data_IF_429244350796
#
_entry.id   IF_429244350796
#
_cell.length_a   1.000
_cell.length_b   1.000
_cell.length_c   1.000
_cell.angle_alpha   90.00
_cell.angle_beta   90.00
_cell.angle_gamma   90.00
#
_symmetry.space_group_name_H-M   'P 1'
#
loop_
_entity.id
_entity.type
_entity.pdbx_description
1 polymer ?
#
# COMPACT_ATOMS: atom_id res chain seq x y z
N UNK A 1 11.67 -13.84 8.48
CA UNK A 1 10.57 -14.15 8.81
C UNK A 1 10.11 -15.32 8.37
N UNK A 2 8.97 -15.61 9.55
CA UNK A 2 8.28 -16.73 9.53
C UNK A 2 7.45 -17.22 8.54
N UNK A 3 7.22 -18.35 8.07
CA UNK A 3 6.49 -18.98 7.13
C UNK A 3 5.01 -18.20 7.02
N UNK A 4 4.17 -17.83 7.74
CA UNK A 4 3.05 -17.92 8.34
C UNK A 4 2.73 -16.33 7.91
N UNK A 5 4.16 -15.43 8.22
CA UNK A 5 3.90 -14.40 7.94
C UNK A 5 4.26 -13.90 6.24
N UNK A 6 4.99 -14.86 5.91
CA UNK A 6 5.23 -15.12 4.56
C UNK A 6 4.09 -15.16 3.42
N UNK A 7 3.45 -16.22 4.13
CA UNK A 7 2.47 -16.90 3.47
C UNK A 7 0.95 -15.56 3.57
N UNK A 8 0.77 -15.01 4.73
CA UNK A 8 -0.06 -13.79 4.92
C UNK A 8 0.19 -12.37 4.11
N UNK A 9 1.70 -12.59 3.59
CA UNK A 9 1.83 -10.83 2.69
C UNK A 9 2.10 -11.48 1.41
N UNK A 10 2.53 -12.87 1.21
CA UNK A 10 3.01 -13.08 -0.85
C UNK A 10 1.52 -14.01 -1.29
N UNK A 11 1.01 -14.83 -0.62
CA UNK A 11 -0.08 -15.79 -1.08
C UNK A 11 -0.51 -15.47 -1.95
N UNK A 12 -0.76 -15.90 -3.24
CA UNK A 12 -2.13 -15.82 -4.29
C UNK A 12 -3.33 -16.79 -3.97
N UNK A 13 -4.03 -16.79 -3.79
CA UNK A 13 -5.50 -17.56 -3.76
C UNK A 13 -5.40 -19.10 -5.07
N UNK A 14 -5.93 -20.32 -4.62
CA UNK A 14 -5.48 -21.00 -5.69
C UNK A 14 -6.86 -20.91 -6.58
N UNK A 15 -6.87 -20.66 -7.60
CA UNK A 15 -7.26 -20.45 -9.04
C UNK A 15 -7.59 -19.43 -9.90
N UNK A 16 -6.55 -18.17 -9.00
CA UNK A 16 -6.47 -16.77 -9.41
C UNK A 16 -4.92 -16.55 -10.34
N UNK A 17 -6.05 -16.15 -11.79
CA UNK A 17 -4.86 -16.14 -12.90
C UNK A 17 -4.41 -14.76 -13.49
N UNK A 18 -5.21 -14.27 -13.05
CA UNK A 18 -5.31 -12.87 -13.53
C UNK A 18 -3.79 -11.76 -12.88
N UNK A 19 -3.13 -12.11 -11.93
CA UNK A 19 -2.23 -11.67 -11.63
C UNK A 19 -1.35 -12.20 -10.51
N UNK A 20 0.21 -12.16 -10.25
CA UNK A 20 1.15 -12.59 -9.34
C UNK A 20 1.33 -12.03 -8.34
N UNK A 21 0.71 -10.58 -8.05
CA UNK A 21 1.12 -9.38 -6.86
C UNK A 21 -0.16 -9.64 -5.92
N UNK A 22 0.18 -9.44 -4.78
CA UNK A 22 -0.96 -9.67 -3.87
C UNK A 22 -2.12 -8.30 -3.58
N UNK A 23 -1.30 -7.28 -3.99
CA UNK A 23 -1.92 -5.90 -3.97
C UNK A 23 -2.98 -6.02 -5.20
N UNK A 24 -3.12 -6.64 -6.22
CA UNK A 24 -4.01 -6.68 -7.39
C UNK A 24 -5.24 -7.87 -7.24
N UNK A 25 -4.94 -8.45 -6.31
CA UNK A 25 -6.08 -8.89 -5.68
C UNK A 25 -7.55 -8.34 -5.58
N UNK A 26 -8.44 -9.27 -6.19
CA UNK A 26 -10.08 -8.77 -6.36
C UNK A 26 -10.25 -8.92 -5.28
N UNK A 27 -11.21 -8.07 -4.52
CA UNK A 27 -12.12 -8.61 -3.22
C UNK A 27 -12.77 -9.96 -2.63
N UNK A 28 -13.03 -10.40 -3.83
CA UNK A 28 -13.74 -11.87 -4.14
C UNK A 28 -12.49 -12.61 -3.22
N UNK A 29 -11.58 -12.56 -4.01
CA UNK A 29 -10.11 -13.86 -3.95
C UNK A 29 -9.94 -13.18 -2.07
N UNK A 30 -10.07 -12.18 -2.01
CA UNK A 30 -9.43 -11.85 -0.22
C UNK A 30 -10.24 -12.66 0.37
N UNK A 31 -9.88 -13.61 1.36
CA UNK A 31 -10.23 -14.04 2.38
C UNK A 31 -10.25 -13.12 3.51
N UNK A 32 -11.47 -13.55 4.30
CA UNK A 32 -11.59 -12.70 5.81
C UNK A 32 -10.26 -12.83 6.29
N UNK A 33 -10.33 -14.08 6.94
CA UNK A 33 -9.03 -14.73 7.52
C UNK A 33 -7.91 -14.35 7.55
N UNK A 34 -7.37 -14.19 5.99
CA UNK A 34 -6.09 -13.64 5.89
C UNK A 34 -6.36 -11.87 5.95
N UNK A 35 -7.26 -10.93 5.96
CA UNK A 35 -7.26 -9.53 6.46
C UNK A 35 -7.00 -9.77 8.07
N UNK A 36 -8.04 -10.81 8.58
CA UNK A 36 -7.39 -10.17 10.42
C UNK A 36 -6.21 -10.99 10.49
N UNK A 37 -5.69 -11.53 9.94
CA UNK A 37 -4.11 -12.36 9.92
C UNK A 37 -3.18 -11.22 9.70
N UNK A 38 -3.19 -10.56 8.60
CA UNK A 38 -2.77 -9.03 8.56
C UNK A 38 -2.66 -8.14 9.93
N UNK A 39 -4.15 -8.07 9.66
CA UNK A 39 -4.54 -6.69 11.03
C UNK A 39 -3.58 -6.98 12.15
N UNK A 40 -3.58 -8.38 12.21
CA UNK A 40 -2.75 -8.38 13.34
C UNK A 40 -0.66 -7.77 13.69
N UNK A 41 -0.60 -7.94 12.40
CA UNK A 41 0.42 -7.56 11.92
C UNK A 41 0.98 -6.24 11.90
N UNK A 42 -0.32 -5.28 11.83
CA UNK A 42 -0.19 -4.11 12.55
C UNK A 42 0.50 -3.42 13.47
N UNK A 43 0.62 -4.27 14.46
CA UNK A 43 1.53 -4.16 15.78
C UNK A 43 3.20 -4.99 16.05
N UNK A 44 2.96 -5.68 14.78
CA UNK A 44 4.60 -6.50 15.10
C UNK A 44 5.67 -5.72 15.50
N UNK A 45 6.94 -6.50 16.03
CA UNK A 45 7.82 -5.60 16.65
C UNK A 45 8.78 -5.51 15.38
N UNK A 46 8.65 -6.19 14.32
CA UNK A 46 9.33 -6.08 13.59
C UNK A 46 8.98 -5.11 12.62
N UNK A 47 9.04 -3.45 12.19
CA UNK A 47 8.65 -2.43 11.71
C UNK A 47 8.57 -2.64 10.12
N UNK A 48 9.55 -3.52 9.46
CA UNK A 48 9.35 -3.98 8.40
C UNK A 48 8.16 -4.47 7.81
N UNK A 49 7.55 -5.84 8.89
CA UNK A 49 6.63 -6.49 8.60
C UNK A 49 5.61 -5.41 8.73
N UNK A 50 5.15 -5.07 9.69
CA UNK A 50 3.81 -4.02 10.38
C UNK A 50 4.08 -3.26 8.60
N UNK A 51 5.13 -2.81 8.50
CA UNK A 51 5.10 -1.80 7.20
C UNK A 51 4.42 -2.60 5.78
N UNK A 52 5.05 -3.81 5.91
CA UNK A 52 4.27 -4.81 4.32
C UNK A 52 2.84 -4.95 4.73
N UNK A 53 2.79 -5.35 5.65
CA UNK A 53 1.13 -5.69 6.09
C UNK A 53 0.21 -4.72 6.26
N UNK A 54 0.74 -3.02 6.36
CA UNK A 54 -0.11 -1.63 6.39
C UNK A 54 -0.34 -1.28 4.84
N UNK A 55 0.93 -1.45 3.87
CA UNK A 55 1.02 -1.15 2.50
C UNK A 55 -0.04 -2.31 2.16
N UNK A 56 -0.25 -3.98 1.98
CA UNK A 56 -0.86 -4.33 1.85
C UNK A 56 -2.42 -4.73 1.71
N UNK A 57 -2.65 -4.05 3.03
CA UNK A 57 -3.79 -4.13 3.43
C UNK A 57 -4.61 -2.50 2.85
N UNK A 58 -3.58 -1.39 3.17
CA UNK A 58 -4.30 -0.06 2.52
C UNK A 58 -4.26 -0.60 0.47
N UNK A 59 -3.63 -1.15 -0.07
CA UNK A 59 -3.88 -1.22 -1.00
C UNK A 59 -5.29 -2.19 -1.23
N UNK A 60 -5.58 -2.99 -0.61
CA UNK A 60 -6.98 -3.41 -0.70
C UNK A 60 -8.16 -2.69 0.04
N UNK A 61 -7.87 -1.15 0.36
CA UNK A 61 -8.76 -0.40 0.52
C UNK A 61 -9.36 -0.05 2.33
N UNK A 62 -8.59 -1.17 2.48
CA UNK A 62 -8.69 -1.32 4.22
C UNK A 62 -8.54 -0.25 5.33
N UNK A 63 -9.03 0.65 6.26
CA UNK A 63 -8.64 2.11 6.71
C UNK A 63 -7.59 1.70 7.83
N UNK A 64 -7.87 0.65 8.13
CA UNK A 64 -6.71 0.52 9.39
C UNK A 64 -5.00 0.44 8.58
N UNK A 65 -4.99 -0.64 7.68
CA UNK A 65 -3.87 -0.59 6.79
C UNK A 65 -3.30 0.71 6.24
N UNK A 66 -4.37 1.66 5.47
CA UNK A 66 -3.85 3.32 5.49
C UNK A 66 -3.50 3.92 6.67
N UNK A 67 -4.05 3.97 7.78
CA UNK A 67 -3.82 5.01 8.88
C UNK A 67 -2.56 3.99 9.19
N UNK A 68 -2.14 3.14 9.52
CA UNK A 68 -0.74 2.49 9.97
C UNK A 68 0.29 2.81 9.23
N UNK A 69 0.04 2.79 8.11
CA UNK A 69 0.77 3.49 6.62
C UNK A 69 1.14 4.91 6.91
N UNK A 70 0.21 5.35 6.69
CA UNK A 70 0.37 7.04 7.21
C UNK A 70 1.31 7.53 8.49
N UNK A 71 0.92 6.63 9.57
CA UNK A 71 1.78 6.57 10.79
C UNK A 71 2.99 6.34 10.77
N UNK A 72 3.04 5.05 10.21
CA UNK A 72 4.44 4.92 10.05
C UNK A 72 5.46 5.74 9.00
N UNK A 73 4.99 6.20 7.85
CA UNK A 73 5.40 7.53 6.87
C UNK A 73 5.71 8.44 7.30
N UNK A 74 4.18 9.16 8.58
CA UNK A 74 4.84 10.42 9.09
C UNK A 74 6.47 10.35 10.35
N UNK A 75 6.07 9.25 11.14
CA UNK A 75 7.42 8.64 11.98
C UNK A 75 8.77 8.97 11.55
N UNK A 76 8.69 8.73 10.30
CA UNK A 76 10.22 8.50 9.48
C UNK A 76 10.43 7.16 9.06
N UNK A 77 9.33 6.14 10.06
CA UNK A 77 9.97 4.91 10.35
C UNK A 77 9.42 4.01 8.85
N UNK A 78 9.40 4.49 7.99
CA UNK A 78 9.34 3.45 6.54
C UNK A 78 10.67 3.78 5.91
N UNK A 79 11.68 5.23 6.35
CA UNK A 79 12.48 4.92 5.42
C UNK A 79 13.73 4.65 5.48
N UNK A 80 14.50 3.84 4.29
CA UNK A 80 15.45 3.14 4.05
C UNK A 80 15.42 1.59 4.24
N UNK A 81 14.22 1.28 4.32
CA UNK A 81 13.58 -0.37 4.07
C UNK A 81 13.52 -0.77 2.68
N UNK A 82 13.20 0.20 2.14
CA UNK A 82 13.26 -0.13 -0.08
C UNK A 82 14.01 0.61 -0.37
N UNK A 83 15.29 0.57 -0.13
CA UNK A 83 16.76 1.25 -0.29
C UNK A 83 17.20 0.45 -1.85
N UNK A 84 17.04 0.12 -3.17
CA UNK A 84 17.50 -0.61 -4.02
C UNK A 84 19.13 -0.53 -3.96
N UNK A 85 19.27 -1.50 -3.33
CA UNK A 85 21.27 -1.91 -3.20
C UNK A 85 22.03 -1.79 -3.95
N UNK A 86 21.65 -1.91 -5.74
CA UNK A 86 22.52 -1.89 -6.45
C UNK A 86 23.08 -0.43 -7.18
N UNK A 87 21.69 0.59 -6.83
CA UNK A 87 21.75 1.85 -7.70
C UNK A 87 22.05 2.95 -6.78
N UNK A 88 21.42 2.55 -5.50
CA UNK A 88 21.78 3.83 -4.58
C UNK A 88 20.45 4.52 -3.58
N UNK A 89 19.14 4.69 -4.62
CA UNK A 89 18.54 5.44 -4.64
C UNK A 89 17.34 5.13 -3.80
N UNK A 90 16.40 5.83 -3.19
CA UNK A 90 15.70 5.20 -1.82
C UNK A 90 14.15 4.92 -2.75
N UNK A 91 13.74 3.65 -2.62
CA UNK A 91 12.36 3.66 -3.40
C UNK A 91 11.61 3.67 -2.84
N UNK A 92 11.63 4.28 -1.64
CA UNK A 92 10.44 4.17 -0.34
C UNK A 92 9.09 4.51 -0.64
N UNK A 93 9.58 6.33 -1.59
CA UNK A 93 8.05 6.95 -2.11
C UNK A 93 7.54 6.34 -2.82
N UNK A 94 8.61 5.29 -4.00
CA UNK A 94 7.49 4.57 -5.02
C UNK A 94 7.05 3.68 -4.29
N UNK A 95 6.86 2.78 -3.68
CA UNK A 95 6.44 1.78 -2.59
C UNK A 95 5.50 2.14 -1.79
N UNK A 96 5.53 3.37 -1.52
CA UNK A 96 4.65 4.05 -0.94
C UNK A 96 3.21 4.43 -1.48
N UNK A 97 3.47 4.89 -2.55
CA UNK A 97 2.66 5.80 -3.65
C UNK A 97 1.82 4.72 -4.32
N UNK A 98 2.06 3.41 -5.07
CA UNK A 98 1.49 2.24 -4.98
C UNK A 98 0.07 2.36 -3.85
N UNK A 99 0.37 1.70 -2.60
CA UNK A 99 -0.73 1.26 -1.78
C UNK A 99 -1.91 2.53 -1.76
N UNK A 100 -1.41 4.00 -1.57
CA UNK A 100 -2.64 4.77 -2.04
C UNK A 100 -3.41 4.97 -3.27
N UNK A 101 -2.98 4.86 -4.19
CA UNK A 101 -3.43 4.59 -5.15
C UNK A 101 -4.16 3.61 -5.45
N UNK A 102 -4.36 2.52 -5.11
CA UNK A 102 -4.89 1.29 -4.91
C UNK A 102 -6.08 1.49 -4.06
N UNK A 103 -5.65 2.18 -2.76
CA UNK A 103 -6.74 2.84 -1.90
C UNK A 103 -7.60 3.05 -2.00
N UNK A 104 -7.48 4.59 -3.00
CA UNK A 104 -8.41 5.57 -3.63
C UNK A 104 -9.20 4.54 -4.70
N UNK A 105 -8.60 3.63 -5.69
CA UNK A 105 -9.30 2.74 -7.14
C UNK A 105 -10.08 1.73 -6.02
N UNK A 106 -9.85 1.12 -5.11
CA UNK A 106 -11.08 0.48 -4.65
C UNK A 106 -12.00 1.07 -3.48
N UNK A 107 -11.63 2.21 -3.20
CA UNK A 107 -12.64 3.12 -2.19
C UNK A 107 -14.31 3.38 -3.42
N UNK A 108 -13.64 3.85 -4.45
CA UNK A 108 -14.08 4.59 -5.77
C UNK A 108 -15.09 2.88 -6.16
N UNK A 109 -14.74 2.03 -6.26
CA UNK A 109 -15.25 0.75 -6.95
C UNK A 109 -16.76 0.41 -5.37
N UNK A 110 -16.29 0.87 -4.41
CA UNK A 110 -17.36 0.62 -3.72
C UNK A 110 -18.53 2.07 -4.12
N UNK A 111 -18.17 3.18 -3.55
CA UNK A 111 -19.38 4.27 -4.55
C UNK A 111 -18.08 5.51 -4.48
N UNK A 112 -18.79 6.64 -5.40
CA UNK A 112 -18.00 7.67 -5.75
C UNK A 112 -17.85 8.47 -4.80
N UNK A 113 -18.62 8.41 -3.76
CA UNK A 113 -18.51 9.06 -2.10
C UNK A 113 -17.07 8.58 -1.72
N UNK A 114 -16.95 7.03 -1.49
CA UNK A 114 -15.82 6.48 -0.60
C UNK A 114 -14.60 6.86 -1.42
N UNK A 115 -14.71 6.90 -2.51
CA UNK A 115 -13.80 7.21 -3.95
C UNK A 115 -12.98 8.88 -3.59
N UNK A 116 -13.78 9.72 -3.65
CA UNK A 116 -13.58 10.74 -3.15
C UNK A 116 -12.98 11.13 -1.96
N UNK A 117 -13.73 10.95 -0.90
CA UNK A 117 -13.32 10.78 -0.11
C UNK A 117 -11.48 10.47 0.74
N UNK A 118 -11.46 9.32 -0.29
CA UNK A 118 -10.04 8.88 -0.42
C UNK A 118 -9.26 9.46 -1.12
N UNK A 119 -9.43 9.95 -2.09
CA UNK A 119 -8.57 10.79 -2.80
C UNK A 119 -8.25 12.12 -2.05
N UNK A 120 -9.38 12.85 -1.44
CA UNK A 120 -8.83 14.02 -0.35
C UNK A 120 -8.29 13.66 0.91
N UNK A 121 -8.13 12.59 1.52
CA UNK A 121 -7.31 11.41 2.43
C UNK A 121 -6.28 11.40 1.93
N UNK A 122 -6.05 10.79 0.99
CA UNK A 122 -4.49 10.43 0.01
C UNK A 122 -3.46 11.52 -0.54
N UNK A 123 -4.34 12.65 -1.19
CA UNK A 123 -3.91 14.05 -1.56
C UNK A 123 -2.79 14.65 -1.35
N UNK A 124 -2.22 15.17 0.39
CA UNK A 124 -1.64 15.46 0.99
C UNK A 124 -0.05 14.63 1.08
N UNK A 125 -0.30 13.45 1.11
CA UNK A 125 0.84 12.18 1.12
C UNK A 125 1.39 11.83 -0.54
N UNK A 126 0.21 11.89 -1.40
CA UNK A 126 0.70 12.04 -2.37
C UNK A 126 1.58 12.86 -2.92
N UNK A 127 1.11 14.27 -2.71
CA UNK A 127 1.90 15.76 -3.23
C UNK A 127 3.10 15.41 -2.48
N UNK A 128 3.69 15.01 -1.26
CA UNK A 128 4.69 14.88 -0.39
C UNK A 128 5.74 13.68 -1.31
N UNK A 129 5.15 12.62 -0.96
CA UNK A 129 6.17 11.12 -1.98
C UNK A 129 6.44 11.74 -3.39
N UNK A 130 5.56 12.42 -4.18
CA UNK A 130 5.75 12.50 -5.22
C UNK A 130 7.07 13.63 -5.44
N UNK A 131 7.50 14.66 -4.67
CA UNK A 131 9.15 15.73 -3.88
C UNK A 131 9.97 14.36 -4.09
N UNK A 132 9.93 12.90 -3.63
CA UNK A 132 10.40 12.20 -3.26
C UNK A 132 10.89 11.15 -4.18
N UNK A 133 10.16 10.51 -4.83
CA UNK A 133 10.31 9.86 -6.12
C UNK A 133 11.40 10.29 -6.74
N UNK A 134 12.11 9.08 -7.36
CA UNK A 134 13.31 9.39 -8.49
C UNK A 134 13.22 9.69 -9.80
N UNK A 135 11.58 9.27 -10.34
CA UNK A 135 10.98 9.89 -11.69
C UNK A 135 10.15 10.71 -11.42
N UNK A 136 9.36 11.82 -11.21
CA UNK A 136 7.94 12.09 -10.70
C UNK A 136 7.44 12.10 -12.29
N UNK A 137 8.05 12.30 -13.69
CA UNK A 137 7.03 12.30 -14.64
C UNK A 137 6.41 11.18 -14.87
N UNK A 138 7.21 10.15 -14.49
CA UNK A 138 6.30 8.40 -14.92
C UNK A 138 5.25 8.47 -14.09
N UNK A 139 4.87 9.40 -12.86
CA UNK A 139 3.96 9.19 -11.82
C UNK A 139 2.84 10.16 -12.17
N UNK A 140 3.45 11.33 -13.47
CA UNK A 140 2.12 11.98 -14.06
C UNK A 140 0.71 11.40 -13.77
N UNK A 141 0.65 10.71 -14.61
CA UNK A 141 -0.74 10.10 -15.35
C UNK A 141 -1.48 9.21 -14.42
N UNK A 142 -0.56 8.88 -13.38
CA UNK A 142 -1.47 8.43 -11.59
C UNK A 142 -1.77 9.07 -11.28
N UNK A 143 -1.46 10.20 -10.47
CA UNK A 143 -1.60 11.28 -10.06
C UNK A 143 -2.48 12.41 -10.42
N UNK A 144 -2.61 12.48 -11.49
CA UNK A 144 -2.91 13.32 -12.17
C UNK A 144 -4.31 14.61 -11.71
N UNK A 145 -5.15 13.32 -11.38
CA UNK A 145 -6.23 13.81 -11.02
C UNK A 145 -6.65 13.85 -9.16
N UNK A 146 -5.20 13.10 -8.53
CA UNK A 146 -5.31 13.64 -7.43
C UNK A 146 -5.03 14.73 -6.47
N UNK A 147 -3.53 15.24 -7.55
CA UNK A 147 -3.25 16.70 -7.30
C UNK A 147 -3.82 17.83 -7.30
N UNK A 148 -4.75 17.62 -8.36
CA UNK A 148 -5.48 19.18 -9.23
C UNK A 148 -7.00 19.29 -8.24
#
# INVERSE_FOLDING_TARGET
MEEQIQELLNSIPQGVTYTTFPEDLEPEDISQERIEGLKKLLTHEDVFIELCAAKLLCAWGIDEGFKTLIQLYEAGDAEGYFTHRLHGYDETAEQLLWPLLYYQSTKEEISEEAGEKAQQQIRPYVKQLLQKVHNPEQWKKYVKDIIN
#
